data_IF_709704955836
#
_entry.id   IF_709704955836
#
_cell.length_a   1.000
_cell.length_b   1.000
_cell.length_c   1.000
_cell.angle_alpha   90.00
_cell.angle_beta   90.00
_cell.angle_gamma   90.00
#
_symmetry.space_group_name_H-M   'P 1'
#
loop_
_entity.id
_entity.type
_entity.pdbx_description
1 polymer ?
#
# COMPACT_ATOMS: atom_id res chain seq x y z
N UNK A 1 -13.34 -12.98 5.53
CA UNK A 1 -11.98 -12.27 5.94
C UNK A 1 -12.33 -10.92 6.10
N UNK A 2 -11.64 -10.33 7.18
CA UNK A 2 -10.76 -8.90 8.10
C UNK A 2 -10.36 -8.64 7.13
N UNK A 3 -10.78 -6.66 7.11
CA UNK A 3 -9.39 -5.99 6.44
C UNK A 3 -9.63 -4.66 7.34
N UNK A 4 -8.84 -4.14 7.74
CA UNK A 4 -7.97 -3.25 8.33
C UNK A 4 -7.42 -1.98 8.05
N UNK A 5 -8.03 -1.16 7.58
CA UNK A 5 -7.43 -0.18 6.86
C UNK A 5 -6.89 0.83 7.96
N UNK A 6 -5.90 1.30 7.90
CA UNK A 6 -4.51 2.40 8.56
C UNK A 6 -4.50 3.44 7.86
N UNK A 7 -5.26 4.52 8.30
CA UNK A 7 -5.13 5.93 7.13
C UNK A 7 -4.91 7.18 8.32
N UNK A 8 -3.84 8.30 7.62
CA UNK A 8 -3.85 9.35 8.74
C UNK A 8 -4.23 10.46 8.57
N UNK A 9 -5.47 10.46 7.52
CA UNK A 9 -5.51 11.80 6.75
C UNK A 9 -7.03 11.41 6.88
N UNK A 10 -7.76 12.61 7.96
CA UNK A 10 -8.90 12.29 7.83
C UNK A 10 -10.30 12.39 6.82
N UNK A 11 -9.53 13.21 5.56
CA UNK A 11 -10.52 13.35 4.51
C UNK A 11 -10.65 12.03 3.81
N UNK A 12 -9.55 10.98 3.55
CA UNK A 12 -8.96 9.82 3.27
C UNK A 12 -10.05 8.46 3.98
N UNK A 13 -9.91 8.65 5.22
CA UNK A 13 -10.74 7.84 6.65
C UNK A 13 -12.48 8.14 6.06
N UNK A 14 -12.38 9.22 5.65
CA UNK A 14 -13.97 9.59 5.69
C UNK A 14 -14.25 9.24 4.22
N UNK A 15 -13.25 8.83 3.15
CA UNK A 15 -13.62 8.67 1.68
C UNK A 15 -13.99 6.61 2.12
N UNK A 16 -13.58 6.33 2.96
CA UNK A 16 -13.30 4.80 3.15
C UNK A 16 -14.35 4.58 3.78
N UNK A 17 -15.13 4.97 4.41
CA UNK A 17 -16.05 4.89 5.10
C UNK A 17 -17.54 5.31 4.68
N UNK A 18 -17.11 6.42 3.79
CA UNK A 18 -18.33 6.49 2.53
C UNK A 18 -18.36 5.43 1.70
N UNK A 19 -17.36 4.85 0.74
CA UNK A 19 -16.99 3.53 -0.14
C UNK A 19 -17.69 2.29 0.99
N UNK A 20 -17.23 2.23 1.94
CA UNK A 20 -17.42 1.04 2.83
C UNK A 20 -19.39 0.40 2.60
N UNK A 21 -19.84 2.28 3.16
CA UNK A 21 -21.41 2.11 3.40
C UNK A 21 -21.90 1.67 1.80
N UNK A 22 -21.68 2.56 0.78
CA UNK A 22 -21.93 2.69 -0.26
C UNK A 22 -22.31 1.05 -1.28
N UNK A 23 -21.13 0.01 -0.63
CA UNK A 23 -20.82 -1.12 -1.15
C UNK A 23 -21.52 -2.41 -0.42
N UNK A 24 -22.19 -1.88 1.08
CA UNK A 24 -22.30 -2.70 2.38
C UNK A 24 -21.08 -3.74 2.30
N UNK A 25 -20.20 -2.59 3.19
CA UNK A 25 -19.30 -4.10 3.24
C UNK A 25 -19.10 -3.60 4.83
N UNK A 26 -19.34 -4.70 5.58
CA UNK A 26 -19.38 -4.57 7.05
C UNK A 26 -17.72 -5.36 7.90
N UNK A 27 -16.91 -6.08 6.67
CA UNK A 27 -15.83 -6.69 7.26
C UNK A 27 -14.40 -5.39 7.29
N UNK A 28 -14.49 -4.40 6.86
CA UNK A 28 -13.89 -3.58 6.75
C UNK A 28 -13.75 -2.76 7.77
N UNK A 29 -12.75 -2.53 8.69
CA UNK A 29 -12.49 -1.67 9.94
C UNK A 29 -11.48 -0.77 9.66
N UNK A 30 -11.55 0.67 10.07
CA UNK A 30 -11.36 1.59 9.61
C UNK A 30 -10.57 2.29 10.76
N UNK A 31 -9.20 2.75 11.08
CA UNK A 31 -8.22 3.13 12.16
C UNK A 31 -7.55 4.55 11.51
N UNK A 32 -7.76 5.52 11.83
CA UNK A 32 -7.39 6.91 12.17
C UNK A 32 -6.10 6.72 12.77
N UNK A 33 -5.07 7.02 12.09
CA UNK A 33 -3.43 6.54 12.98
C UNK A 33 -2.83 6.38 11.89
N UNK A 34 -1.83 7.12 11.63
CA UNK A 34 -0.11 7.17 11.04
C UNK A 34 -0.03 5.45 11.15
N UNK A 35 0.15 4.50 10.62
CA UNK A 35 1.18 3.65 10.84
C UNK A 35 2.84 3.49 11.20
N UNK A 36 3.10 2.79 11.90
CA UNK A 36 2.62 1.76 12.49
C UNK A 36 1.65 1.63 13.61
N UNK A 37 1.43 2.97 13.90
CA UNK A 37 0.81 3.43 15.13
C UNK A 37 -0.60 2.74 15.08
N UNK A 38 -1.40 2.40 15.72
CA UNK A 38 -2.55 1.46 15.83
C UNK A 38 -2.77 0.02 15.04
N UNK A 39 -1.47 -0.53 15.25
CA UNK A 39 -0.99 -1.75 14.29
C UNK A 39 -1.26 -2.76 15.89
N UNK A 40 -1.00 -2.38 16.95
CA UNK A 40 -0.56 -3.41 17.98
C UNK A 40 -1.94 -4.52 18.54
N UNK A 41 -2.81 -3.44 18.72
CA UNK A 41 -4.31 -4.18 19.01
C UNK A 41 -4.65 -5.30 17.92
N UNK A 42 -4.14 -4.84 16.28
CA UNK A 42 -4.70 -5.76 15.43
C UNK A 42 -4.80 -7.32 15.66
N UNK A 43 -5.45 -8.01 15.13
CA UNK A 43 -5.39 -9.44 14.82
C UNK A 43 -3.98 -9.67 14.03
N UNK A 44 -3.66 -11.22 14.02
CA UNK A 44 -2.43 -11.36 12.87
C UNK A 44 -2.87 -11.23 11.89
N UNK A 45 -1.99 -10.49 11.22
CA UNK A 45 -2.30 -10.51 9.42
C UNK A 45 -1.62 -11.48 8.65
N UNK A 46 -2.20 -11.48 7.34
CA UNK A 46 -1.83 -12.49 6.30
C UNK A 46 -1.33 -12.30 5.43
N UNK A 47 -1.29 -10.87 4.97
CA UNK A 47 -1.75 -10.24 3.75
C UNK A 47 -1.63 -8.66 4.45
N UNK A 48 -0.61 -8.01 3.81
CA UNK A 48 -0.46 -6.42 3.89
C UNK A 48 -0.29 -5.72 2.49
N UNK A 49 -1.28 -4.86 2.15
CA UNK A 49 -0.63 -4.14 1.25
C UNK A 49 -0.08 -2.47 1.76
N UNK A 50 0.48 -1.79 1.47
CA UNK A 50 0.96 -0.58 1.46
C UNK A 50 1.01 0.57 0.69
N UNK A 51 -0.08 1.29 0.33
CA UNK A 51 -0.08 1.97 -0.64
C UNK A 51 1.05 3.18 -0.35
N UNK A 52 1.29 3.92 0.88
CA UNK A 52 1.79 4.87 0.94
C UNK A 52 2.52 4.67 2.38
N UNK A 53 3.52 4.31 2.60
CA UNK A 53 4.50 4.50 4.08
C UNK A 53 4.52 5.77 4.68
N UNK A 54 4.18 7.16 4.42
CA UNK A 54 4.69 8.50 5.02
C UNK A 54 5.93 8.37 5.85
N UNK A 55 6.97 7.88 4.94
CA UNK A 55 8.49 7.65 5.37
C UNK A 55 8.76 6.84 6.52
N UNK A 56 7.83 6.02 6.73
CA UNK A 56 7.54 4.77 7.82
C UNK A 56 8.20 3.68 7.41
N UNK A 57 8.16 3.22 6.20
CA UNK A 57 8.03 2.12 5.15
C UNK A 57 8.73 0.66 6.53
N UNK A 58 10.07 0.94 6.80
CA UNK A 58 10.83 0.31 7.35
C UNK A 58 10.06 -0.13 8.39
N UNK A 59 9.76 0.71 9.57
CA UNK A 59 8.98 -0.06 11.05
C UNK A 59 7.67 -0.51 11.03
N UNK A 60 7.34 0.11 9.44
CA UNK A 60 5.71 -0.85 8.79
C UNK A 60 6.07 -2.20 8.84
N UNK A 61 7.13 -2.81 8.31
CA UNK A 61 7.82 -3.92 7.65
C UNK A 61 7.68 -4.33 8.89
N UNK A 62 8.58 -4.52 9.32
CA UNK A 62 9.51 -4.58 11.18
C UNK A 62 7.80 -4.85 11.61
N UNK A 63 6.99 -4.01 12.18
CA UNK A 63 5.58 -4.50 12.57
C UNK A 63 5.34 -5.56 12.14
N UNK A 64 4.93 -5.64 11.26
CA UNK A 64 4.21 -6.69 10.00
C UNK A 64 4.81 -8.04 10.38
N UNK A 65 5.99 -8.11 10.48
CA UNK A 65 7.27 -9.35 9.98
C UNK A 65 7.03 -9.70 11.79
N UNK A 66 7.14 -8.70 12.89
CA UNK A 66 7.07 -9.01 14.31
C UNK A 66 6.07 -10.02 14.86
N UNK A 67 4.53 -9.49 14.03
CA UNK A 67 2.93 -9.86 14.00
C UNK A 67 3.04 -11.43 13.37
N UNK A 68 3.80 -11.72 12.60
CA UNK A 68 3.54 -13.04 11.15
C UNK A 68 4.82 -12.99 10.41
N UNK A 69 6.01 -13.87 11.17
CA UNK A 69 7.13 -13.74 10.22
C UNK A 69 6.84 -14.32 8.70
N UNK A 70 5.64 -15.12 8.23
CA UNK A 70 4.98 -15.60 6.79
C UNK A 70 4.04 -14.42 6.25
N UNK A 71 4.19 -13.22 6.45
CA UNK A 71 2.86 -12.59 6.08
C UNK A 71 3.69 -11.94 4.39
N UNK A 72 2.50 -12.57 3.59
CA UNK A 72 2.65 -11.84 2.41
C UNK A 72 2.91 -10.26 1.84
N UNK A 73 3.22 -9.57 1.61
CA UNK A 73 3.31 -8.10 1.27
C UNK A 73 3.18 -7.53 0.23
N UNK A 74 2.38 -6.59 -0.42
CA UNK A 74 2.06 -5.61 -1.57
C UNK A 74 2.90 -4.45 -1.12
N UNK A 75 3.73 -3.56 -1.83
CA UNK A 75 4.03 -2.40 -1.79
C UNK A 75 3.69 -1.81 -3.20
N UNK A 76 3.12 -0.56 -2.96
CA UNK A 76 2.96 0.24 -4.79
C UNK A 76 3.79 1.43 -3.91
N UNK A 77 4.73 2.11 -4.77
CA UNK A 77 6.08 3.01 -4.71
C UNK A 77 5.42 4.12 -6.34
N UNK A 78 5.72 5.15 -6.31
CA UNK A 78 5.84 5.84 -7.30
C UNK A 78 7.03 7.31 -7.13
N UNK A 79 7.27 7.16 -6.10
CA UNK A 79 8.80 7.82 -5.45
C UNK A 79 10.23 7.16 -6.11
N UNK A 80 11.14 7.45 -6.20
CA UNK A 80 12.51 6.64 -5.77
C UNK A 80 13.33 6.93 -4.92
N UNK A 81 12.68 7.43 -3.82
CA UNK A 81 13.01 7.34 -2.44
C UNK A 81 12.22 6.15 -1.51
N UNK A 82 10.76 5.58 -1.89
CA UNK A 82 10.51 4.85 -1.39
C UNK A 82 10.94 3.01 -2.34
N UNK A 83 10.98 3.25 -3.79
CA UNK A 83 12.08 2.23 -4.15
C UNK A 83 13.33 1.88 -3.54
N UNK A 84 14.16 2.99 -3.13
CA UNK A 84 15.46 2.60 -2.85
C UNK A 84 15.17 2.12 -1.44
N UNK A 85 14.15 2.10 -0.44
CA UNK A 85 13.68 1.81 0.40
C UNK A 85 13.61 0.25 0.56
N UNK A 86 12.57 -0.32 -0.45
CA UNK A 86 12.18 -1.34 -1.01
C UNK A 86 13.45 -2.32 -1.02
N UNK A 87 14.28 -1.90 -1.92
CA UNK A 87 15.81 -2.13 -2.33
C UNK A 87 16.15 -2.62 -1.51
N UNK A 88 16.21 -1.76 -0.07
CA UNK A 88 17.06 -1.34 0.73
C UNK A 88 16.29 -2.83 1.90
N UNK A 89 15.23 -3.10 2.16
CA UNK A 89 14.23 -4.48 2.66
C UNK A 89 15.04 -5.31 2.13
N UNK A 90 14.32 -5.67 0.84
CA UNK A 90 14.25 -6.71 0.00
C UNK A 90 15.94 -7.25 0.31
N UNK A 91 16.90 -6.71 0.28
CA UNK A 91 18.55 -6.63 0.92
C UNK A 91 18.80 -7.64 2.14
N UNK A 92 17.93 -6.59 3.07
CA UNK A 92 18.38 -6.44 4.46
C UNK A 92 17.38 -7.94 5.07
N UNK A 93 16.55 -8.31 3.97
CA UNK A 93 15.50 -9.27 4.90
C UNK A 93 15.94 -10.93 3.89
N UNK A 94 16.36 -11.92 4.75
CA UNK A 94 15.47 -13.55 3.35
C UNK A 94 13.92 -13.65 3.07
N UNK A 95 13.74 -12.87 1.85
CA UNK A 95 12.53 -13.00 1.28
C UNK A 95 11.76 -13.84 0.47
N UNK A 96 11.09 -14.59 -0.03
CA UNK A 96 10.61 -15.49 -0.75
C UNK A 96 9.49 -14.82 -1.78
N UNK A 97 9.41 -15.35 -2.54
CA UNK A 97 8.06 -14.99 -3.80
C UNK A 97 8.55 -13.61 -4.14
N UNK A 98 9.67 -13.54 -4.29
CA UNK A 98 9.73 -11.81 -4.90
C UNK A 98 9.37 -11.91 -6.11
N UNK A 99 8.36 -10.55 -6.62
CA UNK A 99 8.19 -10.07 -7.88
C UNK A 99 7.68 -8.64 -7.73
N UNK A 100 8.95 -7.74 -8.66
CA UNK A 100 8.86 -6.35 -8.66
C UNK A 100 7.86 -6.38 -10.78
N UNK A 101 6.75 -5.42 -10.85
CA UNK A 101 6.76 -5.06 -11.70
C UNK A 101 6.24 -3.73 -12.25
N UNK A 102 6.27 -3.12 -12.89
CA UNK A 102 6.37 -1.69 -13.15
C UNK A 102 4.89 -1.56 -14.17
N UNK A 103 3.81 -0.53 -13.77
CA UNK A 103 3.06 -0.15 -14.75
C UNK A 103 3.20 1.22 -15.03
N UNK A 104 2.68 1.61 -16.62
CA UNK A 104 2.87 2.61 -16.72
C UNK A 104 1.79 2.89 -17.84
N UNK A 105 0.72 3.74 -17.65
CA UNK A 105 -0.41 3.85 -18.33
C UNK A 105 -0.53 5.08 -19.00
N UNK A 106 -0.97 5.61 -20.26
CA UNK A 106 -1.30 6.70 -20.55
C UNK A 106 -2.84 6.72 -21.13
N UNK A 107 -3.17 8.19 -20.99
CA UNK A 107 -4.77 8.38 -21.06
C UNK A 107 -4.97 9.08 -22.29
N UNK A 108 -5.43 9.19 -23.34
CA UNK A 108 -6.18 10.19 -24.25
C UNK A 108 -6.70 11.24 -23.76
N UNK A 109 -6.24 12.56 -23.78
CA UNK A 109 -7.03 13.36 -23.53
C UNK A 109 -7.76 14.66 -24.88
N UNK A 110 -8.86 15.10 -24.67
CA UNK A 110 -9.27 15.70 -26.04
C UNK A 110 -8.96 17.10 -25.75
N UNK A 111 -7.81 18.01 -26.86
CA UNK A 111 -7.96 19.29 -26.63
C UNK A 111 -8.11 19.78 -27.64
N UNK A 112 -9.50 20.63 -27.98
CA UNK A 112 -9.73 20.95 -29.23
C UNK A 112 -9.75 20.35 -29.89
N UNK A 113 -9.56 20.11 -31.46
CA UNK A 113 -9.78 19.16 -32.36
C UNK A 113 -8.75 17.84 -31.72
N UNK A 114 -7.48 17.73 -31.53
CA UNK A 114 -6.85 16.64 -31.34
C UNK A 114 -6.80 16.22 -29.90
N UNK A 115 -6.38 14.37 -30.22
CA UNK A 115 -6.35 13.45 -28.81
C UNK A 115 -4.72 13.16 -28.49
N UNK A 116 -4.35 14.33 -27.44
CA UNK A 116 -3.18 14.44 -26.85
C UNK A 116 -2.63 13.22 -26.11
N UNK A 117 -1.72 12.00 -25.94
CA UNK A 117 -1.47 10.82 -25.03
C UNK A 117 -0.91 11.75 -23.66
N UNK A 118 -1.18 11.44 -22.46
CA UNK A 118 -1.19 11.93 -21.15
C UNK A 118 -1.02 11.02 -20.67
N UNK A 119 0.72 10.65 -19.93
CA UNK A 119 1.15 9.55 -19.19
C UNK A 119 0.93 9.97 -17.76
N UNK A 120 0.33 8.99 -17.10
CA UNK A 120 0.13 8.93 -15.86
C UNK A 120 1.51 8.42 -15.19
N UNK A 121 1.85 9.12 -13.52
CA UNK A 121 3.22 8.06 -12.97
C UNK A 121 3.17 6.82 -13.05
N UNK A 122 4.48 6.18 -13.35
CA UNK A 122 4.91 4.98 -13.19
C UNK A 122 4.39 4.40 -12.21
N UNK A 123 3.73 3.51 -11.93
CA UNK A 123 3.85 2.63 -10.45
C UNK A 123 4.58 1.44 -9.99
N UNK A 124 5.46 1.54 -9.29
CA UNK A 124 6.10 0.13 -9.12
C UNK A 124 5.19 -0.64 -7.65
N UNK A 125 5.26 -1.63 -8.46
CA UNK A 125 4.60 -3.01 -6.99
C UNK A 125 5.20 -3.91 -7.20
N UNK A 126 6.11 -4.07 -6.16
CA UNK A 126 6.65 -5.30 -5.03
C UNK A 126 5.99 -5.80 -4.57
N UNK A 127 6.14 -7.52 -4.60
CA UNK A 127 5.65 -8.15 -3.69
C UNK A 127 6.55 -8.88 -2.91
N UNK A 128 6.12 -9.89 -1.89
CA UNK A 128 6.84 -10.62 -1.53
C UNK A 128 6.61 -11.47 0.48
N UNK A 129 7.01 -12.40 0.39
CA UNK A 129 6.71 -13.05 1.58
C UNK A 129 8.34 -12.83 2.50
N UNK A 130 7.48 -12.98 3.84
CA UNK A 130 8.76 -13.53 5.13
C UNK A 130 8.91 -14.35 5.25
#
# INVERSE_FOLDING_TARGET
MEVYAIEQKENAVQLIIQNKEKHGLENIHVINAKAPDGMDTLPVPTHAFIGGSGGNLKEIIEALKAKNPHIRIVINAISMETICEIKEILSAYDVKNEDIVQLQVSRSKQIGHYHLMQAENPVWICSFEF
#
